data_IF_274463952853
#
_entry.id   IF_274463952853
#
_cell.length_a   1.000
_cell.length_b   1.000
_cell.length_c   1.000
_cell.angle_alpha   90.00
_cell.angle_beta   90.00
_cell.angle_gamma   90.00
#
_symmetry.space_group_name_H-M   'P 1'
#
loop_
_entity.id
_entity.type
_entity.pdbx_description
1 polymer ?
#
# COMPACT_ATOMS: atom_id res chain seq x y z
N UNK A 1 13.40 6.39 -17.71
CA UNK A 1 14.55 6.16 -17.19
C UNK A 1 14.14 4.68 -16.71
N UNK A 2 15.09 4.17 -17.14
CA UNK A 2 15.12 2.28 -17.07
C UNK A 2 15.14 2.22 -15.22
N UNK A 3 15.64 3.10 -14.55
CA UNK A 3 15.40 2.66 -12.95
C UNK A 3 13.98 3.27 -12.44
N UNK A 4 13.36 3.80 -13.54
CA UNK A 4 11.98 4.02 -12.86
C UNK A 4 10.67 3.23 -13.89
N UNK A 5 11.91 1.94 -14.44
CA UNK A 5 10.57 1.13 -15.22
C UNK A 5 10.19 0.03 -14.22
N UNK A 6 8.43 0.31 -14.01
CA UNK A 6 8.34 -1.15 -13.27
C UNK A 6 7.66 -2.59 -14.83
N UNK A 7 7.20 -3.49 -14.01
CA UNK A 7 7.14 -4.39 -14.63
C UNK A 7 5.75 -4.59 -14.44
N UNK A 8 4.69 -4.17 -13.87
CA UNK A 8 3.47 -4.08 -13.74
C UNK A 8 2.39 -2.79 -13.90
N UNK A 9 1.16 -2.74 -13.84
CA UNK A 9 0.42 -1.39 -13.73
C UNK A 9 -0.31 -1.21 -12.61
N UNK A 10 -0.07 -2.08 -11.64
CA UNK A 10 -1.07 -1.96 -10.28
C UNK A 10 -0.19 -0.70 -9.61
N UNK A 11 -1.38 0.27 -9.21
CA UNK A 11 -1.70 1.07 -8.62
C UNK A 11 -1.56 1.42 -7.27
N UNK A 12 -1.02 1.97 -5.81
CA UNK A 12 -1.62 1.70 -4.44
C UNK A 12 -1.93 2.77 -3.93
N UNK A 13 -3.05 3.07 -3.64
CA UNK A 13 -3.86 4.01 -2.69
C UNK A 13 -3.36 4.13 -1.80
N UNK A 14 -2.45 3.51 -0.72
CA UNK A 14 -2.59 3.52 0.50
C UNK A 14 -2.46 5.28 1.13
N UNK A 15 -1.29 5.71 0.73
CA UNK A 15 -1.45 7.53 1.03
C UNK A 15 -3.04 7.88 0.66
N UNK A 16 -3.89 7.70 -0.46
CA UNK A 16 -5.05 8.39 0.38
C UNK A 16 -6.13 7.83 1.04
N UNK A 17 -5.71 6.57 1.06
CA UNK A 17 -6.76 6.01 2.59
C UNK A 17 -6.18 6.56 3.61
N UNK A 18 -5.15 6.59 3.80
CA UNK A 18 -4.34 6.65 5.26
C UNK A 18 -4.67 8.61 5.36
N UNK A 19 -4.70 9.24 4.34
CA UNK A 19 -5.16 10.83 4.43
C UNK A 19 -6.73 10.77 4.80
N UNK A 20 -7.27 10.07 4.22
CA UNK A 20 -8.48 10.00 4.45
C UNK A 20 -8.98 9.22 6.12
N UNK A 21 -8.56 8.62 6.60
CA UNK A 21 -8.22 8.40 7.63
C UNK A 21 -7.69 9.18 9.02
N UNK A 22 -7.26 9.87 8.57
CA UNK A 22 -6.22 10.98 9.12
C UNK A 22 -5.11 10.10 10.16
N UNK A 23 -4.60 9.15 9.59
CA UNK A 23 -3.68 7.82 10.26
C UNK A 23 -2.51 8.41 9.17
N UNK A 24 -1.01 8.41 10.35
CA UNK A 24 -0.13 8.05 10.15
C UNK A 24 0.63 6.66 8.92
N UNK A 25 1.49 6.73 8.24
CA UNK A 25 1.91 5.20 8.16
C UNK A 25 2.76 5.23 9.23
N UNK A 26 3.03 5.20 10.31
CA UNK A 26 3.79 5.06 11.81
C UNK A 26 2.27 4.36 12.61
N UNK A 27 1.57 4.72 12.54
CA UNK A 27 0.34 4.06 13.60
C UNK A 27 0.00 3.02 12.51
N UNK A 28 -0.31 2.96 11.25
CA UNK A 28 -0.56 1.86 10.72
C UNK A 28 0.16 0.58 10.73
N UNK A 29 1.48 1.04 10.78
CA UNK A 29 2.98 0.25 10.96
C UNK A 29 2.73 -0.60 12.87
N UNK A 30 2.30 0.13 13.65
CA UNK A 30 2.01 -0.49 14.83
C UNK A 30 0.92 -1.40 14.52
N UNK A 31 -0.39 -0.91 14.26
CA UNK A 31 -1.69 -1.58 14.19
C UNK A 31 -1.68 -2.71 13.27
N UNK A 32 -0.98 -2.70 12.41
CA UNK A 32 -0.65 -3.68 11.34
C UNK A 32 -0.02 -4.73 11.66
N UNK A 33 1.25 -4.69 12.38
CA UNK A 33 2.08 -5.52 12.28
C UNK A 33 3.37 -5.16 11.82
N UNK A 34 3.36 -4.42 10.39
CA UNK A 34 4.08 -4.10 9.35
C UNK A 34 5.14 -3.79 9.57
N UNK A 35 6.42 -3.12 9.03
CA UNK A 35 7.16 -2.39 8.74
C UNK A 35 6.81 -1.08 8.36
N UNK A 36 7.46 0.10 8.98
CA UNK A 36 7.33 1.53 8.52
C UNK A 36 8.14 1.52 6.71
N UNK A 37 9.43 1.17 6.77
CA UNK A 37 9.76 0.77 5.39
C UNK A 37 9.06 -0.10 4.56
N UNK A 38 8.32 -0.97 4.93
CA UNK A 38 7.60 -1.99 3.96
C UNK A 38 6.26 -1.05 3.51
N UNK A 39 5.79 -0.36 4.21
CA UNK A 39 4.23 0.47 4.17
C UNK A 39 4.86 1.51 2.84
N UNK A 40 6.63 2.14 3.22
CA UNK A 40 6.49 2.90 2.52
C UNK A 40 7.04 2.79 1.42
N UNK A 41 7.42 1.72 0.89
CA UNK A 41 7.46 1.37 -0.35
C UNK A 41 6.55 0.95 -1.38
N UNK A 42 5.38 0.02 -0.44
CA UNK A 42 3.86 0.09 -1.20
C UNK A 42 3.44 1.37 -1.08
N UNK A 43 3.05 2.39 -0.40
CA UNK A 43 2.95 3.36 -0.48
C UNK A 43 3.30 4.36 -2.13
N UNK A 44 4.70 4.14 -1.96
CA UNK A 44 5.88 4.73 -3.38
C UNK A 44 5.47 4.33 -4.52
N UNK A 45 4.98 2.78 -4.56
CA UNK A 45 4.34 2.49 -5.88
C UNK A 45 6.16 1.33 -6.33
N UNK A 46 6.23 1.14 -5.01
CA UNK A 46 7.92 0.59 -5.49
C UNK A 46 7.86 -0.67 -5.47
N UNK A 47 6.71 -1.22 -4.76
CA UNK A 47 6.65 -2.60 -4.19
C UNK A 47 6.08 -3.39 -6.01
N UNK A 48 6.80 -4.65 -6.03
CA UNK A 48 6.44 -5.66 -6.71
C UNK A 48 5.65 -6.91 -6.64
N UNK A 49 5.55 -7.21 -5.55
CA UNK A 49 4.67 -8.06 -4.68
C UNK A 49 4.26 -7.47 -3.12
N UNK A 50 3.23 -8.23 -2.62
CA UNK A 50 2.51 -8.09 -1.64
C UNK A 50 2.12 -9.55 -1.05
N UNK A 51 2.60 -9.30 0.40
CA UNK A 51 2.26 -10.31 1.07
C UNK A 51 1.00 -10.74 1.05
N UNK A 52 -0.29 -11.75 1.05
CA UNK A 52 -1.12 -11.85 1.11
C UNK A 52 -1.82 -11.48 3.13
N UNK A 53 -0.55 -12.01 3.93
CA UNK A 53 -0.73 -11.37 5.04
C UNK A 53 -0.92 -10.04 5.42
N UNK A 54 -0.04 -9.08 4.48
CA UNK A 54 0.19 -8.10 4.96
C UNK A 54 -0.89 -7.33 4.34
N UNK A 55 -1.23 -7.69 3.16
CA UNK A 55 -2.82 -7.52 2.80
C UNK A 55 -3.73 -7.17 3.80
N UNK A 56 -4.23 -8.19 4.24
CA UNK A 56 -5.01 -8.95 4.78
C UNK A 56 -4.86 -7.98 5.89
N UNK A 57 -3.63 -7.50 6.96
CA UNK A 57 -3.27 -7.19 8.16
C UNK A 57 -3.81 -5.53 8.01
N UNK A 58 -3.48 -4.84 6.84
CA UNK A 58 -3.95 -3.44 6.41
C UNK A 58 -4.84 -3.39 5.76
N UNK A 59 -5.90 -3.96 5.23
CA UNK A 59 -6.75 -3.92 4.57
C UNK A 59 -8.06 -3.50 6.09
N UNK A 60 -7.60 -5.05 7.06
CA UNK A 60 -8.52 -4.74 8.45
C UNK A 60 -8.30 -3.41 9.18
N UNK A 61 -6.96 -2.92 8.91
CA UNK A 61 -6.56 -1.72 10.09
C UNK A 61 -7.22 -0.57 9.13
N UNK A 62 -7.45 -0.46 8.35
CA UNK A 62 -7.59 0.91 7.51
C UNK A 62 -9.56 0.41 7.18
N UNK A 63 -10.28 -0.74 7.71
CA UNK A 63 -11.25 -1.12 6.42
C UNK A 63 -11.67 -0.90 5.70
N UNK A 64 -11.00 -1.52 4.94
CA UNK A 64 -11.19 -1.77 3.45
C UNK A 64 -10.57 -2.99 2.57
N UNK A 65 -11.06 -3.14 1.13
CA UNK A 65 -10.87 -4.03 0.85
C UNK A 65 -9.33 -3.92 -0.52
N UNK A 66 -8.83 -4.84 -0.51
CA UNK A 66 -7.61 -5.36 -1.68
C UNK A 66 -8.23 -4.14 -2.61
N UNK A 67 -9.29 -4.03 -3.40
CA UNK A 67 -9.96 -3.39 -4.35
C UNK A 67 -9.73 -1.81 -4.13
N UNK A 68 -10.09 -1.73 -3.01
CA UNK A 68 -9.78 0.01 -2.54
C UNK A 68 -8.02 -0.04 -2.81
N UNK A 69 -7.61 -0.55 -1.82
CA UNK A 69 -6.42 -0.42 -1.96
C UNK A 69 -5.20 -0.34 -3.19
N UNK A 70 -5.52 -1.37 -3.95
CA UNK A 70 -5.22 -1.44 -4.83
C UNK A 70 -6.10 -1.56 -6.40
N UNK A 71 -5.57 -0.42 -7.65
CA UNK A 71 -6.36 -0.71 -8.74
C UNK A 71 -5.55 -0.89 -10.32
N UNK A 72 -5.53 -1.09 -11.19
CA UNK A 72 -5.01 -1.05 -12.28
C UNK A 72 -4.64 0.12 -13.18
N UNK A 73 -3.19 0.36 -13.35
CA UNK A 73 -3.32 2.00 -14.45
C UNK A 73 -3.96 2.08 -15.72
N UNK A 74 -4.36 2.57 -16.18
CA UNK A 74 -4.66 2.43 -17.58
C UNK A 74 -3.46 2.88 -18.91
N UNK A 75 -3.55 2.50 -19.75
CA UNK A 75 -2.73 2.86 -20.82
C UNK A 75 -3.14 3.15 -21.51
#
# INVERSE_FOLDING_TARGET
>A
MAEEFVDHLVVCHLGKILDARGMTLAELSRLAGVSVVNLSVLKNDRAKAIRFSTLTAVCRVLGCTPGDLFTLRQI
#
